data_IF_771665661047
#
_entry.id   IF_771665661047
#
_cell.length_a   1.000
_cell.length_b   1.000
_cell.length_c   1.000
_cell.angle_alpha   90.00
_cell.angle_beta   90.00
_cell.angle_gamma   90.00
#
_symmetry.space_group_name_H-M   'P 1'
#
loop_
_entity.id
_entity.type
_entity.pdbx_description
1 polymer ?
#
# COMPACT_ATOMS: atom_id res chain seq x y z
N UNK A 1 7.85 56.98 38.62
CA UNK A 1 7.74 57.75 37.62
C UNK A 1 6.37 56.78 37.26
N UNK A 2 5.13 57.43 37.24
CA UNK A 2 4.24 58.37 36.34
C UNK A 2 4.10 57.78 34.63
N UNK A 3 3.06 57.37 34.42
CA UNK A 3 2.36 58.12 33.46
C UNK A 3 2.19 57.90 32.01
N UNK A 4 1.53 57.61 31.30
CA UNK A 4 0.08 57.26 30.87
C UNK A 4 -0.06 57.90 29.32
N UNK A 5 -1.10 57.42 28.75
CA UNK A 5 -1.90 57.84 27.27
C UNK A 5 -1.05 58.22 26.27
N UNK A 6 -1.35 57.54 25.28
CA UNK A 6 -2.73 57.76 24.28
C UNK A 6 -2.48 59.16 22.99
N UNK A 7 -2.51 59.12 22.02
CA UNK A 7 -3.68 59.31 20.77
C UNK A 7 -2.67 60.33 19.95
N UNK A 8 -2.93 60.02 18.55
CA UNK A 8 -3.29 60.83 17.58
C UNK A 8 -3.08 60.28 16.31
N UNK A 9 -4.36 60.37 15.69
CA UNK A 9 -4.39 60.21 14.27
C UNK A 9 -3.75 61.16 13.48
N UNK A 10 -3.58 60.58 12.44
CA UNK A 10 -4.20 61.33 10.68
C UNK A 10 -4.26 61.14 9.35
N UNK A 11 -5.32 59.92 8.82
CA UNK A 11 -5.82 60.87 7.88
C UNK A 11 -4.95 59.85 6.33
N UNK A 12 -4.98 59.21 5.25
CA UNK A 12 -6.48 59.50 4.87
C UNK A 12 -6.50 58.04 3.57
N UNK A 13 -7.52 57.63 3.24
CA UNK A 13 -8.03 57.63 2.06
C UNK A 13 -7.41 56.23 0.86
N UNK A 14 -7.81 55.51 0.24
CA UNK A 14 -9.19 55.53 -0.10
C UNK A 14 -10.00 53.44 -0.58
N UNK A 15 -10.64 53.23 -0.43
CA UNK A 15 -12.24 52.75 -1.26
C UNK A 15 -11.63 51.36 -2.00
N UNK A 16 -12.10 50.74 -2.33
CA UNK A 16 -14.11 50.27 -2.33
C UNK A 16 -13.79 48.62 -2.13
N UNK A 17 -14.93 48.09 -1.45
CA UNK A 17 -16.14 48.07 -1.57
C UNK A 17 -16.33 46.45 -2.55
N UNK A 18 -17.01 45.39 -2.20
CA UNK A 18 -18.56 45.72 -0.74
C UNK A 18 -18.56 44.00 -0.60
N UNK A 19 -18.54 43.75 0.73
CA UNK A 19 -19.59 42.18 1.33
C UNK A 19 -20.79 42.66 1.48
N UNK A 20 -21.72 41.29 0.77
CA UNK A 20 -23.28 41.22 0.84
C UNK A 20 -23.71 40.33 1.90
N UNK A 21 -24.02 40.77 2.81
CA UNK A 21 -24.73 39.79 4.28
C UNK A 21 -26.34 39.52 3.99
N UNK A 22 -26.79 38.30 4.03
CA UNK A 22 -28.16 37.99 4.40
C UNK A 22 -29.26 38.83 5.66
N UNK A 23 -29.94 38.43 4.89
CA UNK A 23 -31.40 38.50 5.60
C UNK A 23 -32.78 38.05 4.20
N UNK A 24 -33.65 37.56 5.19
CA UNK A 24 -34.70 36.55 4.30
C UNK A 24 -36.11 37.71 4.13
N UNK A 25 -36.63 37.16 3.15
CA UNK A 25 -38.14 37.71 3.21
C UNK A 25 -39.42 36.49 2.66
N UNK A 26 -40.44 36.08 3.28
CA UNK A 26 -41.54 35.04 3.45
C UNK A 26 -42.60 36.02 2.04
N UNK A 27 -42.89 34.72 1.37
CA UNK A 27 -44.49 34.90 0.87
C UNK A 27 -44.63 33.71 0.39
N UNK A 28 -45.73 32.51 0.48
CA UNK A 28 -46.57 32.30 -0.09
C UNK A 28 -47.09 32.01 -1.30
N UNK A 29 -47.83 30.63 -1.72
CA UNK A 29 -47.75 29.26 -2.39
C UNK A 29 -48.52 30.12 -3.70
N UNK A 30 -48.12 29.61 -5.04
CA UNK A 30 -48.38 29.89 -6.19
C UNK A 30 -49.32 28.32 -7.10
N UNK A 31 -50.13 28.57 -6.82
CA UNK A 31 -50.84 27.02 -7.40
C UNK A 31 -50.98 26.64 -8.93
N UNK A 32 -50.49 25.27 -8.83
CA UNK A 32 -50.81 24.66 -10.10
C UNK A 32 -52.28 24.88 -11.29
N UNK A 33 -51.35 25.22 -12.58
CA UNK A 33 -52.75 24.98 -13.47
C UNK A 33 -51.27 23.86 -15.34
N UNK A 34 -51.10 22.56 -15.05
CA UNK A 34 -50.99 22.02 -16.13
C UNK A 34 -52.39 21.86 -16.90
N UNK A 35 -52.28 22.10 -17.61
CA UNK A 35 -53.65 21.62 -19.36
C UNK A 35 -53.47 20.55 -20.26
N UNK A 36 -54.83 19.60 -19.98
CA UNK A 36 -54.70 18.36 -20.26
C UNK A 36 -55.44 19.00 -22.37
N UNK A 37 -54.33 18.30 -23.29
CA UNK A 37 -54.39 18.19 -24.70
C UNK A 37 -53.53 17.81 -25.31
N UNK A 38 -53.01 16.42 -26.11
CA UNK A 38 -53.96 15.54 -26.86
C UNK A 38 -53.76 14.11 -27.33
N UNK A 39 -54.24 13.44 -26.81
CA UNK A 39 -53.96 12.09 -27.07
C UNK A 39 -54.42 11.28 -28.27
N UNK A 40 -53.65 10.30 -29.22
CA UNK A 40 -54.04 9.45 -29.83
C UNK A 40 -53.68 9.65 -31.18
N UNK A 41 -53.14 8.78 -31.79
CA UNK A 41 -52.79 8.10 -33.35
C UNK A 41 -51.69 8.07 -33.52
N UNK A 42 -51.21 6.92 -34.06
CA UNK A 42 -51.33 5.99 -34.94
C UNK A 42 -50.38 4.42 -34.44
N UNK A 43 -50.37 3.70 -34.92
CA UNK A 43 -50.09 1.95 -34.79
C UNK A 43 -49.27 1.78 -35.94
N UNK A 44 -48.07 1.11 -35.48
CA UNK A 44 -47.27 -0.33 -36.00
C UNK A 44 -46.25 0.23 -37.34
N UNK A 45 -44.81 -0.15 -37.05
CA UNK A 45 -44.56 -0.89 -38.12
C UNK A 45 -43.27 -1.51 -37.43
N UNK A 46 -43.15 -2.87 -37.80
CA UNK A 46 -42.37 -3.96 -37.56
C UNK A 46 -41.44 -3.70 -38.04
N UNK A 47 -39.94 -4.22 -37.93
CA UNK A 47 -38.51 -4.30 -38.63
C UNK A 47 -37.50 -4.07 -37.30
N UNK A 48 -37.12 -5.28 -37.20
CA UNK A 48 -35.59 -5.85 -36.76
C UNK A 48 -34.45 -4.64 -36.77
N UNK A 49 -33.85 -4.65 -35.84
CA UNK A 49 -32.30 -4.58 -35.82
C UNK A 49 -31.03 -4.97 -34.71
N UNK A 50 -30.64 -6.07 -35.13
CA UNK A 50 -29.67 -6.60 -34.58
C UNK A 50 -28.57 -5.89 -34.48
N UNK A 51 -27.77 -5.42 -32.95
CA UNK A 51 -26.57 -5.39 -33.42
C UNK A 51 -26.04 -3.85 -32.65
N UNK A 52 -25.23 -4.03 -31.66
CA UNK A 52 -23.88 -2.83 -31.33
C UNK A 52 -24.25 -2.28 -30.12
N UNK A 53 -24.15 -3.15 -28.70
CA UNK A 53 -23.36 -2.24 -27.25
C UNK A 53 -22.45 -1.06 -27.60
N UNK A 54 -22.94 -0.07 -27.50
CA UNK A 54 -22.26 1.49 -27.32
C UNK A 54 -21.39 0.71 -26.23
N UNK A 55 -20.10 1.23 -26.65
CA UNK A 55 -18.80 1.43 -25.48
C UNK A 55 -18.52 2.10 -25.41
N UNK A 56 -18.48 2.99 -24.19
CA UNK A 56 -18.41 4.34 -23.41
C UNK A 56 -17.00 4.27 -23.49
N UNK A 57 -16.44 5.58 -24.52
CA UNK A 57 -15.23 6.02 -24.60
C UNK A 57 -14.81 6.80 -23.45
N UNK A 58 -13.70 6.16 -22.57
CA UNK A 58 -13.27 7.24 -21.55
C UNK A 58 -12.07 8.39 -22.35
N UNK A 59 -12.93 9.50 -22.54
CA UNK A 59 -11.75 10.75 -23.02
C UNK A 59 -10.64 11.09 -21.86
N UNK A 60 -9.58 10.51 -21.74
CA UNK A 60 -8.64 10.73 -20.78
C UNK A 60 -6.94 10.19 -21.79
N UNK A 61 -6.31 11.08 -22.13
CA UNK A 61 -4.78 11.16 -22.77
C UNK A 61 -4.16 10.58 -21.49
N UNK A 62 -3.51 9.17 -21.43
CA UNK A 62 -2.66 8.73 -21.11
C UNK A 62 -1.45 8.27 -22.10
N UNK A 63 -0.66 7.80 -22.35
CA UNK A 63 -0.26 7.25 -22.81
C UNK A 63 0.12 6.11 -22.68
N UNK A 64 -0.91 5.10 -23.84
CA UNK A 64 -0.70 3.37 -23.76
C UNK A 64 0.66 2.55 -23.72
N UNK A 65 1.95 3.15 -23.65
CA UNK A 65 3.29 1.94 -23.20
C UNK A 65 2.96 1.77 -22.44
N UNK A 66 2.67 1.80 -21.54
CA UNK A 66 2.59 1.38 -20.20
C UNK A 66 2.03 0.10 -20.19
N UNK A 67 0.75 0.13 -20.63
CA UNK A 67 -0.35 -1.03 -20.79
C UNK A 67 0.42 -2.17 -21.28
N UNK A 68 1.55 -2.07 -22.57
CA UNK A 68 1.78 -3.08 -23.20
C UNK A 68 3.44 -3.53 -23.17
N UNK A 69 3.75 -2.84 -21.90
CA UNK A 69 5.17 -3.41 -20.77
C UNK A 69 4.75 -4.30 -20.03
N UNK A 70 2.99 -3.96 -19.70
CA UNK A 70 2.57 -5.29 -18.16
C UNK A 70 2.06 -6.71 -19.17
N UNK A 71 1.69 -6.41 -20.17
CA UNK A 71 0.92 -7.27 -20.72
C UNK A 71 1.30 -8.22 -22.25
N UNK A 72 2.72 -8.21 -22.38
CA UNK A 72 3.66 -9.47 -23.23
C UNK A 72 4.06 -10.08 -22.79
N UNK A 73 3.58 -11.38 -23.05
CA UNK A 73 4.94 -12.30 -22.74
C UNK A 73 5.60 -12.48 -23.83
N UNK A 74 6.95 -11.73 -24.14
CA UNK A 74 7.23 -11.82 -25.06
C UNK A 74 8.12 -13.32 -25.02
N UNK A 75 7.94 -13.94 -25.66
CA UNK A 75 8.34 -15.53 -25.90
C UNK A 75 9.73 -15.34 -26.49
N UNK A 76 10.29 -16.17 -25.51
CA UNK A 76 11.96 -15.62 -25.16
C UNK A 76 12.77 -16.58 -24.27
N UNK A 77 13.00 -17.17 -24.33
CA UNK A 77 14.40 -18.34 -23.44
C UNK A 77 13.99 -18.01 -22.40
N UNK A 78 13.67 -19.25 -21.72
CA UNK A 78 13.41 -19.37 -20.09
C UNK A 78 13.35 -18.25 -18.82
N UNK A 79 12.20 -17.72 -18.66
CA UNK A 79 11.87 -16.70 -17.37
C UNK A 79 11.47 -18.01 -16.88
N UNK A 80 12.17 -18.65 -15.94
CA UNK A 80 11.68 -19.87 -15.53
C UNK A 80 10.61 -19.19 -14.35
N UNK A 81 9.55 -19.97 -14.17
CA UNK A 81 8.47 -20.50 -13.50
C UNK A 81 9.16 -20.10 -11.77
N UNK A 82 8.24 -19.82 -11.06
CA UNK A 82 8.67 -19.89 -9.47
C UNK A 82 7.97 -21.09 -9.15
N UNK A 83 8.54 -21.71 -8.39
CA UNK A 83 8.33 -23.16 -7.85
C UNK A 83 7.06 -22.78 -6.94
N UNK A 84 5.97 -24.31 -6.25
CA UNK A 84 5.36 -23.42 -5.40
C UNK A 84 6.31 -24.09 -3.78
N UNK A 85 7.39 -24.98 -4.09
CA UNK A 85 8.54 -25.56 -3.03
C UNK A 85 8.88 -24.21 -2.31
N UNK A 86 8.45 -24.18 -0.98
CA UNK A 86 9.67 -23.27 -0.42
C UNK A 86 10.77 -24.03 -0.37
N UNK A 87 11.96 -23.35 -0.89
CA UNK A 87 13.39 -23.96 -1.36
C UNK A 87 14.22 -23.76 0.16
N UNK A 88 13.97 -23.62 1.59
CA UNK A 88 14.73 -23.34 2.64
C UNK A 88 13.86 -24.50 3.41
N UNK A 89 14.95 -24.98 3.78
CA UNK A 89 14.73 -26.49 4.99
C UNK A 89 15.08 -25.42 6.51
N UNK A 90 15.80 -24.44 6.74
CA UNK A 90 15.75 -23.13 7.76
C UNK A 90 16.20 -22.17 7.23
N UNK A 91 15.92 -21.59 8.41
CA UNK A 91 17.18 -19.98 8.42
C UNK A 91 16.51 -19.35 7.96
N UNK A 92 15.11 -19.37 7.07
CA UNK A 92 14.17 -18.85 6.16
C UNK A 92 12.40 -19.35 6.49
N UNK A 93 11.69 -18.96 6.79
CA UNK A 93 10.69 -19.57 7.08
C UNK A 93 9.77 -18.71 6.21
N UNK A 94 8.56 -19.02 5.18
CA UNK A 94 7.80 -18.04 5.06
C UNK A 94 6.05 -18.11 5.65
N UNK A 95 6.01 -17.17 5.57
CA UNK A 95 4.60 -16.93 6.65
C UNK A 95 3.51 -17.90 5.76
N UNK A 96 3.06 -18.61 6.01
CA UNK A 96 1.87 -20.05 5.61
C UNK A 96 0.47 -19.46 5.60
N UNK A 97 -0.25 -18.79 6.22
CA UNK A 97 -1.48 -18.59 6.62
C UNK A 97 -2.08 -17.10 6.71
N UNK A 98 -3.21 -17.12 6.22
CA UNK A 98 -3.79 -15.57 6.30
C UNK A 98 -4.54 -15.54 7.29
N UNK A 99 -4.90 -14.48 7.66
CA UNK A 99 -6.27 -14.60 9.03
C UNK A 99 -7.12 -13.64 8.48
N UNK A 100 -8.58 -13.91 8.07
CA UNK A 100 -9.94 -13.17 7.39
C UNK A 100 -9.13 -12.33 6.17
N UNK A 101 -8.41 -12.51 5.29
CA UNK A 101 -7.97 -11.88 4.75
C UNK A 101 -9.37 -11.66 3.39
N UNK A 102 -9.30 -10.45 3.09
CA UNK A 102 -10.70 -10.17 1.77
C UNK A 102 -10.61 -10.89 0.91
N UNK A 103 -11.31 -11.17 0.28
CA UNK A 103 -11.67 -11.91 -0.99
C UNK A 103 -12.21 -10.54 -1.75
N UNK A 104 -11.22 -10.32 -3.00
CA UNK A 104 -11.73 -9.37 -3.80
C UNK A 104 -12.02 -9.87 -4.74
N UNK A 105 -12.41 -9.22 -5.81
CA UNK A 105 -12.82 -10.05 -7.27
C UNK A 105 -11.51 -9.56 -8.69
N UNK A 106 -10.94 -9.32 -7.98
CA UNK A 106 -9.98 -8.35 -8.69
C UNK A 106 -8.79 -9.72 -9.32
N UNK A 107 -7.54 -9.15 -10.08
CA UNK A 107 -6.67 -10.70 -10.39
C UNK A 107 -6.01 -10.64 -9.44
N UNK A 108 -5.86 -9.58 -8.61
CA UNK A 108 -4.89 -9.71 -7.36
C UNK A 108 -5.68 -9.63 -6.11
N UNK A 109 -7.07 -10.55 -5.97
CA UNK A 109 -7.61 -10.36 -4.96
C UNK A 109 -7.71 -12.02 -4.14
N UNK A 110 -6.77 -12.61 -4.47
CA UNK A 110 -6.76 -13.96 -3.92
C UNK A 110 -5.55 -14.06 -2.70
N UNK A 111 -5.79 -14.20 -1.34
CA UNK A 111 -4.48 -13.45 -0.43
C UNK A 111 -3.68 -14.79 -0.14
N UNK A 112 -4.23 -16.24 -1.33
CA UNK A 112 -3.03 -17.07 -0.94
C UNK A 112 -1.77 -16.56 -1.61
N UNK A 113 -1.98 -15.95 -2.53
CA UNK A 113 -0.47 -14.86 -3.18
C UNK A 113 0.24 -14.21 -2.29
N UNK A 114 -0.37 -14.09 -1.06
CA UNK A 114 0.79 -13.20 -0.42
C UNK A 114 0.96 -14.59 0.67
N UNK A 115 0.97 -16.13 0.74
CA UNK A 115 1.49 -17.28 1.18
C UNK A 115 1.84 -18.42 0.49
N UNK A 116 1.74 -18.20 -0.47
CA UNK A 116 2.39 -19.44 -1.35
C UNK A 116 3.48 -19.61 -1.56
N UNK A 117 3.98 -18.29 -1.98
CA UNK A 117 5.57 -18.42 -2.92
C UNK A 117 6.04 -16.95 -2.76
N UNK A 118 7.37 -16.72 -3.46
CA UNK A 118 7.50 -15.64 -3.55
C UNK A 118 8.51 -15.37 -5.15
N UNK A 119 7.85 -14.68 -5.45
CA UNK A 119 7.99 -14.56 -7.01
C UNK A 119 8.68 -13.07 -7.64
N UNK A 120 9.79 -12.48 -7.12
CA UNK A 120 10.64 -11.34 -7.38
C UNK A 120 10.67 -10.89 -9.11
N UNK A 121 10.50 -10.12 -9.59
CA UNK A 121 10.66 -9.64 -10.89
C UNK A 121 11.77 -8.98 -10.95
N UNK A 122 12.85 -8.73 -9.90
CA UNK A 122 14.13 -7.99 -9.68
C UNK A 122 14.03 -6.79 -9.55
N UNK A 123 15.21 -5.88 -10.05
CA UNK A 123 14.77 -4.51 -10.36
C UNK A 123 13.48 -3.73 -10.71
N UNK A 124 13.25 -4.29 -12.14
CA UNK A 124 12.91 -3.55 -12.98
C UNK A 124 11.41 -3.74 -13.48
N UNK A 125 11.05 -5.05 -12.76
CA UNK A 125 9.35 -5.26 -13.01
C UNK A 125 8.73 -5.66 -11.71
N UNK A 126 7.77 -5.84 -11.48
CA UNK A 126 6.90 -6.54 -10.35
C UNK A 126 6.39 -8.21 -10.44
N UNK A 127 6.32 -8.82 -9.63
CA UNK A 127 5.71 -10.01 -10.14
C UNK A 127 4.07 -9.44 -10.55
N UNK A 128 3.35 -10.74 -10.40
CA UNK A 128 1.60 -10.94 -10.82
C UNK A 128 1.39 -12.01 -9.78
N UNK A 129 2.22 -12.58 -9.50
CA UNK A 129 2.23 -13.42 -7.86
C UNK A 129 1.85 -12.77 -6.70
N UNK A 130 0.95 -11.66 -6.96
CA UNK A 130 0.60 -10.93 -5.18
C UNK A 130 -1.04 -10.65 -4.37
N UNK A 131 -1.03 -10.35 -3.60
CA UNK A 131 -2.28 -9.80 -3.38
C UNK A 131 -2.18 -8.25 -3.16
N UNK A 132 -3.25 -7.90 -3.53
CA UNK A 132 -3.54 -6.64 -3.68
C UNK A 132 -4.63 -6.84 -2.15
N UNK A 133 -3.67 -5.19 -1.12
CA UNK A 133 -4.45 -5.44 0.18
C UNK A 133 -6.19 -4.80 -0.43
N UNK A 134 -6.69 -5.86 0.85
CA UNK A 134 -8.29 -5.13 0.74
C UNK A 134 -8.98 -5.14 2.60
N UNK A 135 -9.98 -4.39 2.85
CA UNK A 135 -10.84 -4.07 3.58
C UNK A 135 -10.88 -5.14 4.32
N UNK A 136 -10.74 -5.68 5.48
CA UNK A 136 -10.85 -6.52 6.49
C UNK A 136 -11.66 -6.71 7.65
N UNK A 137 -12.12 -7.41 8.74
CA UNK A 137 -12.64 -7.23 10.37
C UNK A 137 -10.63 -7.17 10.70
N UNK A 138 -9.60 -7.50 10.47
CA UNK A 138 -8.46 -7.67 10.88
C UNK A 138 -7.89 -5.95 10.65
N UNK A 139 -8.21 -5.19 10.17
CA UNK A 139 -7.90 -3.81 9.33
C UNK A 139 -8.70 -2.51 10.31
N UNK A 140 -7.83 -1.52 10.55
CA UNK A 140 -8.60 -0.73 11.56
C UNK A 140 -9.67 -0.11 10.56
N UNK A 141 -10.78 0.84 11.36
CA UNK A 141 -11.95 1.30 9.91
C UNK A 141 -11.32 1.86 9.04
N UNK A 142 -11.37 1.93 7.71
CA UNK A 142 -10.89 2.93 6.47
C UNK A 142 -9.46 1.97 5.54
N UNK A 143 -8.80 1.49 6.61
CA UNK A 143 -8.17 1.03 6.18
C UNK A 143 -8.02 -0.46 5.05
N UNK A 144 -7.04 -0.57 4.46
CA UNK A 144 -7.08 -1.97 3.56
C UNK A 144 -5.48 -2.61 4.56
N UNK A 145 -5.58 -3.82 4.41
CA UNK A 145 -4.03 -4.40 4.90
C UNK A 145 -4.32 -6.39 4.67
N UNK A 146 -3.50 -6.95 5.23
CA UNK A 146 -3.52 -8.27 5.17
C UNK A 146 -3.10 -8.56 7.08
N UNK A 147 -3.23 -9.82 7.27
CA UNK A 147 -3.00 -10.54 8.49
C UNK A 147 -2.48 -11.65 8.07
N UNK A 148 -0.67 -11.96 8.49
CA UNK A 148 -0.50 -13.55 7.83
C UNK A 148 0.19 -13.67 9.42
N UNK A 149 0.25 -15.46 9.20
CA UNK A 149 1.42 -15.93 10.37
C UNK A 149 1.83 -16.95 10.36
N UNK A 150 2.38 -17.68 10.79
CA UNK A 150 3.57 -18.80 10.45
C UNK A 150 2.54 -19.76 11.39
N UNK A 151 1.94 -21.10 10.97
CA UNK A 151 1.17 -21.69 11.53
C UNK A 151 1.75 -22.62 12.55
N UNK A 152 1.17 -22.27 13.56
CA UNK A 152 1.68 -23.25 15.04
C UNK A 152 2.89 -22.34 15.40
N UNK A 153 3.45 -21.82 14.98
CA UNK A 153 4.51 -21.41 15.54
C UNK A 153 4.86 -19.24 15.84
N UNK A 154 6.02 -18.53 16.35
CA UNK A 154 6.18 -17.48 16.72
C UNK A 154 7.82 -16.91 16.10
N UNK A 155 7.34 -15.98 15.41
CA UNK A 155 8.39 -15.43 15.28
C UNK A 155 9.34 -14.68 15.99
N UNK A 156 11.05 -15.18 16.25
CA UNK A 156 11.28 -14.88 17.27
C UNK A 156 12.52 -13.84 17.22
N UNK A 157 13.01 -13.05 18.38
CA UNK A 157 14.10 -12.18 17.60
C UNK A 157 15.62 -13.00 17.82
N UNK A 158 16.33 -12.49 16.98
CA UNK A 158 17.37 -12.75 16.31
C UNK A 158 18.20 -11.59 16.23
N UNK A 159 20.07 -11.61 16.03
CA UNK A 159 20.54 -10.62 15.80
C UNK A 159 20.24 -10.07 14.37
N UNK A 160 19.97 -9.15 14.16
CA UNK A 160 19.67 -8.11 13.15
C UNK A 160 17.94 -8.38 12.43
N UNK A 161 17.93 -7.83 11.20
CA UNK A 161 16.85 -8.40 10.44
C UNK A 161 15.82 -9.45 10.94
N UNK A 162 14.58 -9.81 11.67
CA UNK A 162 14.16 -11.27 12.27
C UNK A 162 13.29 -11.23 11.12
N UNK A 163 12.90 -10.69 10.11
CA UNK A 163 11.60 -10.88 8.87
C UNK A 163 11.86 -9.95 8.03
N UNK A 164 11.56 -9.98 6.68
CA UNK A 164 11.13 -9.24 5.76
C UNK A 164 10.18 -9.13 4.77
N UNK A 165 9.55 -8.16 4.67
CA UNK A 165 8.31 -8.04 3.69
C UNK A 165 8.47 -8.00 2.59
N UNK A 166 7.77 -8.18 1.43
CA UNK A 166 8.46 -8.79 0.17
C UNK A 166 7.15 -8.17 -0.73
N UNK A 167 6.90 -6.76 -0.91
CA UNK A 167 5.87 -6.23 -1.33
C UNK A 167 6.15 -5.42 -3.11
N UNK A 168 5.56 -5.74 -3.77
CA UNK A 168 5.71 -5.28 -5.48
C UNK A 168 6.22 -4.09 -5.74
N UNK A 169 7.70 -3.65 -5.16
CA UNK A 169 7.78 -2.13 -5.74
C UNK A 169 8.98 -2.29 -6.36
N UNK A 170 9.06 -1.66 -7.86
CA UNK A 170 10.40 -1.48 -8.78
C UNK A 170 10.75 -0.45 -9.31
N UNK A 171 11.89 -0.18 -10.36
CA UNK A 171 11.97 0.88 -10.89
C UNK A 171 11.30 1.62 -11.70
N UNK A 172 10.98 2.40 -11.37
CA UNK A 172 10.10 3.66 -12.11
C UNK A 172 11.10 4.42 -13.62
N UNK A 173 11.61 3.40 -14.78
CA UNK A 173 12.20 4.12 -15.67
C UNK A 173 13.63 3.39 -14.98
N UNK A 174 15.20 3.80 -15.75
CA UNK A 174 16.01 3.92 -15.51
C UNK A 174 16.93 4.38 -14.25
N UNK A 175 16.24 5.28 -13.78
CA UNK A 175 17.14 6.33 -12.12
C UNK A 175 16.49 5.12 -11.18
N UNK A 176 18.02 4.81 -10.35
CA UNK A 176 18.17 4.27 -9.34
C UNK A 176 17.29 4.41 -8.01
N UNK A 177 16.92 5.63 -7.86
CA UNK A 177 16.05 6.62 -6.88
C UNK A 177 14.62 7.03 -7.45
N UNK A 178 14.27 6.31 -8.12
CA UNK A 178 13.07 6.50 -8.50
C UNK A 178 12.15 4.75 -8.58
N UNK A 179 11.20 4.79 -7.86
CA UNK A 179 10.56 3.37 -7.86
C UNK A 179 8.61 3.64 -8.36
N UNK A 180 7.87 2.72 -8.48
CA UNK A 180 6.95 2.55 -8.06
C UNK A 180 7.19 2.38 -6.81
N UNK A 181 6.05 2.88 -6.04
CA UNK A 181 6.33 2.30 -4.53
C UNK A 181 4.55 2.60 -4.05
N UNK A 182 4.40 1.32 -3.13
CA UNK A 182 3.22 1.46 -2.48
C UNK A 182 3.33 0.98 -1.27
N UNK A 183 3.51 2.10 -0.54
CA UNK A 183 4.34 1.51 0.75
C UNK A 183 3.70 0.93 2.17
N UNK A 184 4.04 -0.01 2.99
CA UNK A 184 3.28 -0.58 3.80
C UNK A 184 3.89 -0.33 5.33
N UNK A 185 2.79 -0.14 6.30
CA UNK A 185 2.49 0.18 7.72
C UNK A 185 3.09 -1.42 8.10
N UNK A 186 4.04 -1.95 8.51
CA UNK A 186 4.41 -2.88 9.37
C UNK A 186 3.81 -3.08 11.00
N UNK A 187 3.15 -4.14 11.54
CA UNK A 187 2.61 -4.20 12.70
C UNK A 187 2.25 -5.74 13.19
N UNK A 188 2.99 -5.95 14.53
CA UNK A 188 3.32 -7.01 14.81
C UNK A 188 2.39 -7.73 16.14
N UNK A 189 1.94 -8.57 16.88
CA UNK A 189 0.68 -8.74 17.42
C UNK A 189 1.62 -10.53 18.10
N UNK A 190 0.91 -10.66 19.63
CA UNK A 190 0.70 -11.58 20.01
C UNK A 190 -0.47 -12.67 19.94
N UNK A 191 -1.63 -11.73 20.07
CA UNK A 191 -2.48 -12.02 20.51
C UNK A 191 -3.77 -11.49 19.22
N UNK A 192 -3.37 -11.04 18.05
CA UNK A 192 -4.38 -10.22 17.21
C UNK A 192 -5.26 -9.37 17.36
N UNK A 193 -5.36 -8.52 18.77
CA UNK A 193 -5.89 -7.45 19.36
C UNK A 193 -4.96 -6.42 19.39
N UNK A 194 -3.68 -6.49 19.95
CA UNK A 194 -2.63 -5.43 20.35
C UNK A 194 -1.58 -5.44 19.78
N UNK A 195 -1.40 -4.48 19.27
CA UNK A 195 -0.32 -4.12 17.63
C UNK A 195 1.00 -3.70 18.12
N UNK A 196 2.15 -4.02 18.15
CA UNK A 196 3.31 -2.97 18.11
C UNK A 196 4.16 -3.35 16.90
N UNK A 197 4.46 -1.16 16.42
CA UNK A 197 4.72 -1.51 15.29
C UNK A 197 6.54 -0.64 15.04
N UNK A 198 6.59 -0.15 14.06
CA UNK A 198 7.90 0.75 13.78
C UNK A 198 7.56 2.19 13.84
N UNK A 199 8.31 3.11 13.90
CA UNK A 199 7.84 4.45 14.05
C UNK A 199 7.67 5.23 11.76
N UNK A 200 7.01 4.28 11.45
CA UNK A 200 6.81 5.12 9.66
C UNK A 200 6.65 6.49 9.67
N UNK A 201 7.89 6.93 8.89
CA UNK A 201 7.92 7.97 8.07
C UNK A 201 7.64 8.35 6.44
N UNK A 202 6.65 9.37 6.36
CA UNK A 202 7.51 9.91 4.71
C UNK A 202 7.71 11.19 4.91
N UNK A 203 8.94 12.18 4.51
CA UNK A 203 9.69 13.17 4.70
C UNK A 203 9.71 14.09 3.42
N UNK A 204 9.35 13.62 1.95
CA UNK A 204 8.94 14.04 0.94
C UNK A 204 8.32 15.40 0.91
N UNK A 205 8.23 16.07 -0.22
CA UNK A 205 7.29 16.77 -0.93
C UNK A 205 6.01 15.79 -1.39
N UNK A 206 4.86 16.60 -1.96
CA UNK A 206 4.08 15.88 -2.73
C UNK A 206 4.21 16.16 -3.94
N UNK A 207 5.63 16.23 -4.70
CA UNK A 207 6.23 15.53 -6.24
C UNK A 207 6.18 14.47 -6.11
N UNK A 208 5.93 14.14 -7.48
CA UNK A 208 6.11 12.89 -7.77
C UNK A 208 7.49 12.33 -7.95
N UNK A 209 8.47 13.42 -8.47
CA UNK A 209 9.96 12.79 -7.90
C UNK A 209 10.21 12.32 -6.51
N UNK A 210 9.82 12.77 -5.42
CA UNK A 210 9.78 12.67 -4.09
C UNK A 210 8.54 11.37 -3.55
N UNK A 211 7.32 11.04 -3.88
CA UNK A 211 6.93 10.24 -3.55
C UNK A 211 7.40 8.73 -4.54
N UNK A 212 8.87 8.86 -5.58
CA UNK A 212 8.99 7.86 -6.12
C UNK A 212 10.95 7.49 -5.10
N UNK A 213 10.43 8.27 -4.42
CA UNK A 213 12.47 8.45 -4.01
C UNK A 213 12.57 7.26 -2.53
N UNK A 214 13.05 6.33 -2.41
CA UNK A 214 12.77 5.66 -1.54
C UNK A 214 13.39 6.29 0.18
N UNK A 215 14.30 6.75 -0.34
CA UNK A 215 14.83 7.30 0.47
C UNK A 215 13.91 8.58 1.80
N UNK A 216 12.62 9.08 1.35
CA UNK A 216 11.60 9.60 1.28
C UNK A 216 11.10 8.81 3.10
N UNK A 217 11.30 7.68 3.04
CA UNK A 217 10.41 6.81 3.34
C UNK A 217 11.70 6.08 4.25
N UNK A 218 10.83 5.77 5.77
CA UNK A 218 11.30 5.13 6.91
C UNK A 218 10.80 4.55 7.72
N UNK A 219 10.96 3.16 8.03
CA UNK A 219 9.99 2.07 9.07
C UNK A 219 8.89 1.50 8.02
N UNK A 220 9.18 1.68 7.13
CA UNK A 220 8.04 1.44 5.89
C UNK A 220 8.37 0.13 4.98
N UNK A 221 7.56 -1.21 4.61
CA UNK A 221 8.03 -1.71 3.39
C UNK A 221 7.23 -1.51 2.07
N UNK A 222 7.82 -2.35 1.16
CA UNK A 222 7.06 -1.56 0.03
C UNK A 222 7.66 -0.88 -0.76
N UNK A 223 9.20 -0.26 -0.21
CA UNK A 223 10.20 0.73 -0.65
C UNK A 223 11.35 -0.22 -1.14
N UNK A 224 11.90 -1.75 -1.55
CA UNK A 224 12.55 -1.83 -2.34
C UNK A 224 11.96 -3.38 -3.07
N UNK A 225 12.85 -3.02 -4.19
CA UNK A 225 12.39 -4.01 -4.95
C UNK A 225 12.45 -5.48 -4.70
N UNK A 226 11.70 -6.56 -5.49
CA UNK A 226 11.91 -7.94 -4.75
C UNK A 226 12.72 -8.59 -5.92
N UNK A 227 13.75 -9.29 -5.65
CA UNK A 227 14.90 -9.59 -6.06
C UNK A 227 14.81 -10.97 -5.96
N UNK A 228 14.59 -11.89 -4.62
CA UNK A 228 14.39 -13.20 -4.49
C UNK A 228 13.17 -13.99 -5.36
N UNK A 229 13.93 -14.66 -5.98
CA UNK A 229 12.62 -15.62 -6.34
C UNK A 229 12.39 -17.28 -6.21
N UNK A 230 11.70 -17.68 -5.97
CA UNK A 230 11.83 -19.21 -5.40
C UNK A 230 11.52 -20.03 -6.87
N UNK A 231 12.73 -20.16 -7.43
CA UNK A 231 13.09 -20.64 -8.54
C UNK A 231 14.42 -21.84 -8.56
N UNK A 232 14.68 -22.85 -9.44
CA UNK A 232 15.65 -23.93 -9.23
C UNK A 232 16.66 -22.77 -9.82
N UNK A 233 16.77 -21.37 -10.46
CA UNK A 233 17.91 -20.63 -10.31
C UNK A 233 18.32 -19.73 -9.47
N UNK A 234 17.32 -19.90 -8.16
CA UNK A 234 17.78 -18.83 -7.11
C UNK A 234 19.10 -19.54 -6.79
N UNK A 235 19.76 -18.80 -6.64
CA UNK A 235 21.27 -18.33 -6.31
C UNK A 235 21.56 -18.40 -4.74
N UNK A 236 20.27 -17.33 -3.97
CA UNK A 236 20.45 -17.11 -2.39
C UNK A 236 20.14 -18.14 -1.14
N UNK A 237 20.89 -18.36 -0.71
CA UNK A 237 20.96 -19.02 0.50
C UNK A 237 19.68 -18.18 1.19
N UNK A 238 18.99 -19.16 2.58
CA UNK A 238 18.36 -18.74 3.33
C UNK A 238 18.79 -17.22 4.23
N UNK A 239 20.28 -17.17 4.37
CA UNK A 239 20.75 -16.06 5.01
C UNK A 239 20.97 -14.59 4.25
N UNK A 240 21.05 -15.09 2.79
CA UNK A 240 21.51 -14.14 2.44
C UNK A 240 20.02 -12.79 2.22
N UNK A 241 18.51 -13.68 2.30
CA UNK A 241 17.47 -12.84 3.00
C UNK A 241 17.46 -11.99 3.60
N UNK A 242 18.68 -11.92 4.60
CA UNK A 242 18.73 -11.52 5.98
C UNK A 242 20.25 -10.20 5.52
N UNK A 243 20.63 -10.26 4.67
CA UNK A 243 22.26 -10.11 4.25
C UNK A 243 21.94 -8.84 3.52
N UNK A 244 22.48 -7.29 4.18
CA UNK A 244 22.50 -6.04 4.05
C UNK A 244 23.75 -6.32 2.70
N UNK A 245 23.31 -5.18 1.43
CA UNK A 245 24.35 -5.46 0.19
C UNK A 245 24.42 -3.90 0.07
N UNK A 246 25.56 -3.16 -0.86
CA UNK A 246 25.53 -1.55 -0.93
C UNK A 246 26.13 -1.91 -2.10
N UNK A 247 25.37 -1.25 -3.51
CA UNK A 247 25.44 -1.03 -4.84
C UNK A 247 25.01 0.34 -5.07
N UNK A 248 24.49 -0.25 -6.91
CA UNK A 248 24.41 1.42 -7.59
C UNK A 248 22.44 1.96 -6.54
N UNK A 249 21.98 0.94 -5.96
CA UNK A 249 20.56 1.15 -5.94
C UNK A 249 20.48 1.19 -4.27
N UNK A 250 21.44 1.28 -3.57
CA UNK A 250 21.84 1.89 -2.11
C UNK A 250 21.64 0.59 -1.52
N UNK A 251 21.68 0.72 -0.10
CA UNK A 251 21.83 -0.23 0.93
C UNK A 251 20.45 -1.02 1.34
N UNK A 252 20.36 -2.24 0.25
CA UNK A 252 19.13 -2.89 0.61
C UNK A 252 19.17 -4.54 0.98
N UNK A 253 18.90 -5.28 1.37
CA UNK A 253 19.34 -6.83 1.49
C UNK A 253 19.28 -7.48 0.24
N UNK A 254 20.06 -8.34 0.55
CA UNK A 254 20.50 -9.15 -1.09
C UNK A 254 19.15 -10.04 -1.84
N UNK A 255 18.20 -10.22 -1.22
CA UNK A 255 16.92 -10.69 -1.72
C UNK A 255 15.77 -9.74 -1.92
N UNK A 256 16.36 -8.66 -1.64
CA UNK A 256 15.28 -7.26 -1.85
C UNK A 256 14.17 -7.22 -1.03
N UNK A 257 13.19 -6.87 -1.08
CA UNK A 257 11.89 -6.48 0.17
C UNK A 257 12.90 -5.81 1.22
N UNK A 258 12.09 -5.37 2.27
CA UNK A 258 12.44 -4.85 3.57
C UNK A 258 12.36 -5.01 4.86
N UNK A 259 13.51 -4.93 5.55
CA UNK A 259 13.46 -5.83 6.47
C UNK A 259 13.28 -5.06 7.59
N UNK A 260 12.86 -5.95 8.80
CA UNK A 260 12.77 -5.34 10.32
C UNK A 260 13.13 -6.31 11.48
N UNK A 261 13.71 -5.62 12.27
CA UNK A 261 14.18 -5.77 13.24
C UNK A 261 13.42 -5.70 14.42
N UNK A 262 13.43 -6.52 15.47
CA UNK A 262 12.51 -6.36 17.22
C UNK A 262 13.98 -5.51 17.74
N UNK A 263 14.99 -5.42 17.95
CA UNK A 263 15.56 -4.71 18.77
C UNK A 263 15.55 -3.43 18.18
N UNK A 264 15.27 -3.00 17.18
CA UNK A 264 15.58 -1.43 16.78
C UNK A 264 14.85 -0.61 17.65
N UNK A 265 15.52 0.41 17.74
CA UNK A 265 15.15 1.15 18.53
C UNK A 265 13.51 1.87 18.43
N UNK A 266 13.45 2.19 16.60
CA UNK A 266 12.02 2.22 16.37
C UNK A 266 11.25 1.31 16.66
N UNK A 267 11.15 0.08 16.73
CA UNK A 267 10.00 -0.82 17.60
C UNK A 267 9.64 -0.77 18.45
N UNK A 268 7.83 -0.65 18.67
CA UNK A 268 7.23 -0.04 19.61
C UNK A 268 7.29 0.89 19.71
N UNK A 269 6.94 2.18 19.01
CA UNK A 269 6.98 3.51 18.94
C UNK A 269 5.31 3.92 18.21
N UNK A 270 4.84 2.78 17.44
CA UNK A 270 3.48 2.57 16.88
C UNK A 270 2.14 1.02 17.26
N UNK A 271 1.44 1.41 17.00
CA UNK A 271 0.50 0.45 16.80
C UNK A 271 -0.87 0.60 17.93
N UNK A 272 -1.40 0.04 18.01
CA UNK A 272 -3.09 -0.37 18.44
C UNK A 272 -2.95 -1.11 20.02
N UNK A 273 -2.61 -0.40 20.94
CA UNK A 273 -2.40 -1.36 22.07
C UNK A 273 -1.00 -1.47 22.53
N UNK A 274 -0.08 -1.00 21.66
CA UNK A 274 1.13 -1.04 22.34
C UNK A 274 1.83 -0.41 23.65
N UNK A 275 2.51 -0.90 24.35
CA UNK A 275 3.49 -0.29 25.66
C UNK A 275 3.98 -1.01 25.88
N UNK A 276 5.35 -0.95 26.52
CA UNK A 276 6.63 -1.05 27.35
C UNK A 276 6.18 -2.55 27.93
N UNK A 277 5.63 -3.04 28.07
CA UNK A 277 5.47 -4.23 28.38
C UNK A 277 5.02 -5.43 27.14
N UNK A 278 3.98 -5.10 26.70
CA UNK A 278 3.63 -5.71 25.18
C UNK A 278 4.96 -5.77 23.93
N UNK A 279 5.64 -4.82 24.22
CA UNK A 279 7.01 -4.32 23.02
C UNK A 279 7.75 -5.09 23.78
N UNK A 280 8.28 -5.55 24.88
CA UNK A 280 9.16 -6.24 25.42
C UNK A 280 8.46 -7.69 25.77
N UNK A 281 7.52 -8.16 25.66
CA UNK A 281 7.08 -9.58 25.62
C UNK A 281 6.98 -10.20 23.99
N UNK A 282 7.30 -9.56 22.99
CA UNK A 282 7.20 -10.04 21.70
C UNK A 282 8.78 -9.55 21.68
N UNK A 283 9.81 -9.01 22.37
CA UNK A 283 10.95 -9.36 21.70
C UNK A 283 11.34 -10.41 22.95
N UNK A 284 11.58 -10.31 23.80
CA UNK A 284 11.20 -12.09 24.50
C UNK A 284 11.23 -13.19 24.22
N UNK A 285 10.10 -13.26 23.89
CA UNK A 285 9.36 -14.28 23.48
C UNK A 285 8.31 -14.08 22.07
N UNK A 286 8.75 -13.29 20.78
CA UNK A 286 8.46 -13.19 19.50
C UNK A 286 6.54 -13.16 19.44
N UNK A 287 6.47 -13.14 18.20
CA UNK A 287 4.99 -12.62 17.34
C UNK A 287 4.63 -13.49 16.97
N UNK A 288 2.78 -13.46 16.93
CA UNK A 288 2.29 -14.61 15.82
C UNK A 288 1.97 -14.22 14.75
N UNK A 289 1.65 -12.82 14.79
CA UNK A 289 0.90 -12.23 13.56
C UNK A 289 1.81 -11.10 13.08
N UNK A 290 1.38 -10.82 11.64
CA UNK A 290 2.05 -9.21 11.52
C UNK A 290 0.70 -9.03 10.41
N UNK A 291 0.76 -7.65 10.54
CA UNK A 291 -0.46 -6.83 9.86
C UNK A 291 0.68 -5.91 8.95
N UNK A 292 -0.10 -6.00 8.04
CA UNK A 292 0.20 -4.97 6.48
C UNK A 292 -0.38 -4.61 5.79
N UNK A 293 -0.37 -3.01 6.26
CA UNK A 293 -1.50 -2.00 5.90
C UNK A 293 -1.00 -1.11 5.09
N UNK A 294 -1.94 -1.04 3.74
CA UNK A 294 -1.65 0.05 3.11
C UNK A 294 -1.08 1.57 3.70
N UNK A 295 0.22 2.16 3.96
CA UNK A 295 0.32 3.20 4.15
C UNK A 295 -0.46 4.51 3.92
N UNK A 296 -1.08 4.48 3.07
CA UNK A 296 -1.71 5.41 1.95
C UNK A 296 -3.42 5.42 2.66
N UNK A 297 -3.77 4.30 3.07
CA UNK A 297 -4.73 3.62 3.40
C UNK A 297 -5.27 4.01 5.06
N UNK A 298 -4.53 4.23 5.56
CA UNK A 298 -4.21 4.64 7.01
C UNK A 298 -3.93 6.10 7.40
N UNK A 299 -3.37 6.87 6.70
CA UNK A 299 -3.36 8.37 6.36
C UNK A 299 -2.82 8.81 4.99
N UNK A 300 -3.71 9.15 3.91
CA UNK A 300 -3.19 9.91 3.19
C UNK A 300 -2.41 11.41 2.73
N UNK A 301 -2.92 12.11 4.10
CA UNK A 301 -1.50 12.84 4.00
C UNK A 301 -0.46 13.11 4.42
N UNK A 302 -0.10 12.13 5.34
CA UNK A 302 1.17 11.65 6.19
C UNK A 302 1.88 10.55 4.90
N UNK A 303 1.02 9.60 3.92
CA UNK A 303 1.60 8.84 3.18
C UNK A 303 1.52 8.59 1.99
N UNK A 304 1.20 10.20 0.92
CA UNK A 304 0.67 10.24 -0.05
C UNK A 304 1.34 9.26 -1.48
N UNK A 305 0.89 8.98 -2.27
CA UNK A 305 1.30 8.22 -3.45
C UNK A 305 0.99 8.69 -4.27
N UNK A 306 2.02 8.50 -5.44
CA UNK A 306 2.35 9.30 -6.91
C UNK A 306 0.97 8.79 -7.54
N UNK A 307 0.20 9.50 -8.60
CA UNK A 307 -0.85 9.36 -9.30
C UNK A 307 -0.80 8.38 -10.16
N UNK A 308 0.13 7.27 -10.32
CA UNK A 308 0.06 6.33 -11.26
C UNK A 308 -0.12 5.02 -10.15
N UNK A 309 -0.41 4.97 -9.01
CA UNK A 309 -0.44 4.11 -8.24
C UNK A 309 -2.24 3.59 -8.81
N UNK A 310 -2.63 2.59 -8.96
CA UNK A 310 -3.62 2.33 -10.15
C UNK A 310 -5.49 2.17 -9.10
N UNK A 311 -4.52 1.36 -8.19
CA UNK A 311 -5.85 1.18 -7.26
C UNK A 311 -5.24 1.57 -5.66
N UNK A 312 -4.08 2.30 -5.46
CA UNK A 312 -4.35 2.59 -3.97
C UNK A 312 -3.76 1.57 -2.78
N UNK A 313 -3.58 0.61 -3.06
CA UNK A 313 -3.51 -0.75 -2.63
C UNK A 313 -1.96 -1.67 -2.86
N UNK A 314 -1.51 -1.50 -1.31
CA UNK A 314 -0.32 -2.47 -1.38
C UNK A 314 -0.25 -4.27 -2.14
N UNK A 315 0.46 -4.44 -2.88
CA UNK A 315 0.55 -5.65 -3.35
C UNK A 315 1.37 -6.75 -2.99
N UNK A 316 0.94 -7.80 -1.83
CA UNK A 316 2.01 -8.22 -0.58
C UNK A 316 2.19 -9.60 -1.90
N UNK A 317 3.68 -9.81 -1.83
CA UNK A 317 4.04 -11.36 -2.55
C UNK A 317 4.38 -12.30 -1.69
N UNK A 318 5.07 -11.92 -0.06
CA UNK A 318 5.26 -12.34 0.73
C UNK A 318 5.55 -11.72 2.31
N UNK A 319 5.60 -12.44 3.06
CA UNK A 319 6.55 -12.71 4.27
C UNK A 319 7.50 -13.86 4.45
N UNK A 320 8.80 -13.53 5.01
CA UNK A 320 9.94 -14.15 5.53
C UNK A 320 10.45 -14.05 7.14
N UNK A 321 10.04 -14.93 7.94
CA UNK A 321 10.96 -14.37 9.28
C UNK A 321 11.68 -15.54 9.05
N UNK A 322 13.23 -14.64 9.69
CA UNK A 322 14.70 -15.80 9.90
C UNK A 322 14.57 -16.37 10.94
N UNK A 323 13.95 -16.31 12.19
CA UNK A 323 14.09 -17.87 13.01
C UNK A 323 12.25 -17.88 13.25
N UNK A 324 11.62 -18.99 13.70
CA UNK A 324 10.71 -19.07 14.51
C UNK A 324 10.66 -20.13 15.86
N UNK A 325 9.89 -20.43 16.13
CA UNK A 325 9.39 -21.41 17.46
C UNK A 325 8.13 -21.94 17.92
N UNK A 326 7.68 -23.17 18.36
CA UNK A 326 6.61 -23.80 18.32
C UNK A 326 5.98 -22.37 19.47
N UNK A 327 4.46 -22.42 18.85
CA UNK A 327 4.19 -21.57 19.89
C UNK A 327 3.19 -22.14 21.29
#
# INVERSE_FOLDING_TARGET
MLRNFAQRDMNRQNSNGRRFCLFPDQNGPQRMRISFATFTRFLLCIGILIGVTTSCTPTGGGDNSALLAAAIPSGGSGAQACLEQWPFASGAYLADNSVNAALDAGVFGDPTKATNKICGGGWTTGSTDVYSTGSSSECESGETCIVLEWTGKRVTNATGIDFVVYENAFLHGTNPNSRFLEPVIVEVSIDGNNWCGWNPTYSGSSSATDLRNPANYSDLAGITPVVFKQSDANSLTAADLFTETTDGYGTHLKGGGDGFDLDSSSFGNSGSGCNTTLRDSIRSSGFVYIRLTTAYSRNNSSYPLASDSFDQKADIDGVVARSVTNR
#
